data_IF_649868867516
#
_entry.id   IF_649868867516
#
_cell.length_a   1.000
_cell.length_b   1.000
_cell.length_c   1.000
_cell.angle_alpha   90.00
_cell.angle_beta   90.00
_cell.angle_gamma   90.00
#
_symmetry.space_group_name_H-M   'P 1'
#
loop_
_entity.id
_entity.type
_entity.pdbx_description
1 polymer ?
#
# COMPACT_ATOMS: atom_id res chain seq x y z
N UNK A 1 -0.51 12.67 3.75
CA UNK A 1 0.63 11.27 3.19
C UNK A 1 2.06 11.72 4.38
N UNK A 2 2.66 10.82 4.88
CA UNK A 2 3.95 11.14 5.73
C UNK A 2 5.04 11.49 4.61
N UNK A 3 5.44 12.27 5.09
CA UNK A 3 6.78 13.08 4.30
C UNK A 3 8.03 12.06 4.46
N UNK A 4 8.51 11.39 3.53
CA UNK A 4 9.55 10.08 3.73
C UNK A 4 11.13 10.75 3.85
N UNK A 5 11.50 10.46 5.10
CA UNK A 5 13.16 11.06 4.99
C UNK A 5 13.71 10.42 3.71
N UNK A 6 14.82 10.64 3.35
CA UNK A 6 15.57 9.89 2.20
C UNK A 6 16.13 8.63 2.61
N UNK A 7 16.71 8.37 4.04
CA UNK A 7 16.92 7.08 4.74
C UNK A 7 16.02 6.24 4.74
N UNK A 8 14.28 6.38 4.56
CA UNK A 8 13.95 5.41 4.94
C UNK A 8 13.71 4.09 3.29
N UNK A 9 14.02 2.92 3.54
CA UNK A 9 13.85 2.08 2.38
C UNK A 9 12.36 1.69 2.48
N UNK A 10 12.11 1.43 1.36
CA UNK A 10 10.55 0.77 1.06
C UNK A 10 10.88 -0.66 0.49
N UNK A 11 9.98 -1.81 1.45
CA UNK A 11 10.33 -3.32 1.06
C UNK A 11 9.01 -3.45 0.75
N UNK A 12 8.65 -4.12 -0.59
CA UNK A 12 7.32 -4.76 -0.60
C UNK A 12 7.11 -6.43 -0.65
N UNK A 13 6.43 -7.12 0.21
CA UNK A 13 6.35 -8.81 0.13
C UNK A 13 6.16 -9.22 -1.11
N UNK A 14 7.27 -10.26 -1.94
CA UNK A 14 6.80 -10.95 -2.82
C UNK A 14 5.51 -12.24 -3.10
N UNK A 15 5.18 -12.79 -1.58
CA UNK A 15 4.34 -13.42 -1.62
C UNK A 15 2.82 -12.82 -1.25
N UNK A 16 1.69 -13.27 -1.16
CA UNK A 16 0.53 -12.88 -0.84
C UNK A 16 0.56 -13.47 0.27
N UNK A 17 -0.41 -12.46 1.53
CA UNK A 17 -0.10 -12.38 2.59
C UNK A 17 -1.68 -12.57 3.16
N UNK A 18 -2.43 -13.11 4.27
CA UNK A 18 -4.00 -12.98 4.45
C UNK A 18 -3.99 -11.86 5.43
N UNK A 19 -4.88 -11.19 4.41
CA UNK A 19 -5.29 -9.89 5.30
C UNK A 19 -6.11 -9.88 6.76
N UNK A 20 -6.16 -10.83 6.72
CA UNK A 20 -6.84 -11.32 8.59
C UNK A 20 -5.57 -10.65 9.34
N UNK A 21 -4.42 -10.94 9.33
CA UNK A 21 -3.58 -10.13 9.97
C UNK A 21 -3.23 -8.73 10.26
N UNK A 22 -3.39 -8.14 11.23
CA UNK A 22 -3.08 -7.08 11.51
C UNK A 22 -1.75 -6.75 11.88
N UNK A 23 -1.52 -5.71 12.57
CA UNK A 23 -0.53 -5.24 13.52
C UNK A 23 1.14 -6.11 13.68
N UNK A 24 0.55 -7.53 14.80
CA UNK A 24 1.36 -8.12 15.23
C UNK A 24 1.42 -9.09 14.71
N UNK A 25 0.66 -9.70 13.03
CA UNK A 25 0.92 -10.79 12.28
C UNK A 25 1.75 -10.52 11.31
N UNK A 26 1.53 -8.94 10.60
CA UNK A 26 2.47 -8.24 10.00
C UNK A 26 3.80 -8.32 10.38
N UNK A 27 3.85 -7.43 11.82
CA UNK A 27 5.18 -7.29 12.44
C UNK A 27 6.30 -8.46 11.94
N UNK A 28 4.98 -9.73 12.51
CA UNK A 28 5.85 -11.11 12.48
C UNK A 28 6.53 -11.54 11.28
N UNK A 29 5.59 -11.38 10.12
CA UNK A 29 6.38 -11.62 8.55
C UNK A 29 7.70 -10.46 8.34
N UNK A 30 7.60 -9.61 8.83
CA UNK A 30 8.98 -8.59 8.50
C UNK A 30 9.99 -9.28 9.62
N UNK A 31 9.87 -9.59 10.96
CA UNK A 31 10.91 -10.36 11.52
C UNK A 31 11.27 -11.19 11.07
N UNK A 32 10.24 -12.67 10.65
CA UNK A 32 10.66 -14.19 10.64
C UNK A 32 10.54 -14.42 9.11
N UNK A 33 10.41 -14.02 8.25
CA UNK A 33 10.30 -13.76 7.13
C UNK A 33 11.02 -12.95 5.90
N UNK A 34 11.18 -11.88 6.39
CA UNK A 34 11.84 -10.50 5.88
C UNK A 34 13.81 -10.65 6.35
N UNK A 35 13.66 -11.13 7.34
CA UNK A 35 14.81 -10.94 8.33
C UNK A 35 15.08 -9.53 8.89
N UNK A 36 14.22 -8.53 8.90
CA UNK A 36 14.36 -7.49 8.67
C UNK A 36 14.15 -6.70 10.50
N UNK A 37 14.56 -5.91 10.71
CA UNK A 37 13.80 -5.26 12.03
C UNK A 37 12.37 -4.43 11.96
N UNK A 38 11.89 -5.23 12.31
CA UNK A 38 10.57 -4.32 12.14
C UNK A 38 10.32 -2.87 13.07
N UNK A 39 11.24 -2.29 13.86
CA UNK A 39 11.32 -1.22 14.09
C UNK A 39 12.30 -0.25 13.84
N UNK A 40 12.64 -0.38 12.23
CA UNK A 40 13.29 -0.08 11.72
C UNK A 40 13.10 1.57 10.96
N UNK A 41 11.96 1.96 10.78
CA UNK A 41 11.01 3.01 10.56
C UNK A 41 11.16 2.36 8.67
N UNK A 42 11.61 1.58 8.15
CA UNK A 42 11.18 1.76 6.89
C UNK A 42 9.83 1.04 6.46
N UNK A 43 9.40 0.89 5.26
CA UNK A 43 8.13 0.96 5.20
C UNK A 43 7.86 -0.85 4.25
N UNK A 44 6.75 -1.06 4.82
CA UNK A 44 6.70 -2.87 4.52
C UNK A 44 5.54 -3.04 3.75
N UNK A 45 4.90 -3.34 2.59
CA UNK A 45 3.88 -3.59 1.75
C UNK A 45 3.84 -4.41 1.88
N UNK A 46 2.76 -5.05 2.26
CA UNK A 46 1.86 -6.34 1.61
C UNK A 46 0.39 -6.29 0.85
N UNK A 47 0.42 -7.44 -0.32
CA UNK A 47 -1.00 -7.45 -1.14
C UNK A 47 -1.25 -8.71 -0.54
N UNK A 48 -2.64 -8.58 -0.94
CA UNK A 48 -3.71 -9.84 -0.84
C UNK A 48 -3.79 -10.96 -2.12
N UNK A 49 -4.33 -11.74 -2.11
CA UNK A 49 -4.26 -12.52 -3.09
C UNK A 49 -4.70 -11.79 -4.37
N UNK A 50 -5.89 -11.46 -4.26
CA UNK A 50 -6.09 -10.66 -5.51
C UNK A 50 -5.31 -9.44 -5.83
N UNK A 51 -4.09 -8.85 -5.51
CA UNK A 51 -3.58 -7.61 -5.17
C UNK A 51 -4.96 -6.11 -5.17
N UNK A 52 -5.91 -6.72 -4.74
CA UNK A 52 -6.43 -5.46 -4.75
C UNK A 52 -6.64 -4.33 -3.52
N UNK A 53 -5.81 -5.00 -2.67
CA UNK A 53 -5.87 -4.48 -0.94
C UNK A 53 -4.05 -4.21 -0.87
N UNK A 54 -3.77 -3.38 -0.50
CA UNK A 54 -1.98 -3.12 -0.08
C UNK A 54 -2.13 -2.79 1.42
N UNK A 55 -1.62 -3.26 2.47
CA UNK A 55 -1.41 -2.74 3.78
C UNK A 55 0.49 -1.93 3.86
N UNK A 56 0.19 -1.15 4.40
CA UNK A 56 1.67 -0.61 4.78
C UNK A 56 2.09 -0.48 6.05
N UNK A 57 2.64 -1.49 6.48
CA UNK A 57 3.41 -1.30 7.78
C UNK A 57 4.82 -0.03 8.38
N UNK A 58 4.34 0.66 8.95
CA UNK A 58 5.43 1.28 9.33
C UNK A 58 5.99 1.61 10.53
N UNK A 59 6.86 1.54 11.48
CA UNK A 59 7.05 1.73 12.95
C UNK A 59 7.18 3.45 12.80
N UNK A 60 6.93 4.21 13.48
CA UNK A 60 7.29 5.27 13.49
C UNK A 60 7.32 6.00 15.64
N UNK A 61 8.68 6.19 15.97
CA UNK A 61 8.98 6.58 17.65
C UNK A 61 8.48 5.79 18.27
N UNK A 62 6.80 5.14 18.52
CA UNK A 62 6.55 4.69 19.78
C UNK A 62 5.22 3.88 19.41
N UNK A 63 5.10 3.50 18.06
CA UNK A 63 4.05 2.72 17.79
C UNK A 63 3.96 2.32 16.09
N UNK A 64 2.92 1.36 15.65
CA UNK A 64 3.01 1.48 14.43
C UNK A 64 2.15 1.86 13.26
N UNK A 65 2.13 2.48 12.19
CA UNK A 65 1.09 2.88 11.81
C UNK A 65 0.74 1.61 10.60
N UNK A 66 -0.21 1.81 10.25
CA UNK A 66 -0.88 0.54 9.28
C UNK A 66 -1.81 1.42 8.11
N UNK A 67 -1.11 1.77 7.05
CA UNK A 67 -1.90 2.21 5.94
C UNK A 67 -3.02 1.40 5.22
N UNK A 68 -4.24 1.17 5.21
CA UNK A 68 -5.05 0.10 4.63
C UNK A 68 -5.84 1.01 3.07
N UNK A 69 -5.23 0.18 1.89
CA UNK A 69 -5.63 0.71 0.66
C UNK A 69 -6.70 -0.14 -0.07
N UNK A 70 -7.85 -0.66 -0.43
CA UNK A 70 -8.49 -1.57 -1.63
C UNK A 70 -8.80 -0.38 -3.00
N UNK A 71 -8.37 -0.93 -3.89
CA UNK A 71 -8.71 -0.84 -5.11
C UNK A 71 -9.94 -1.02 -5.85
N UNK A 72 -11.08 -0.07 -5.69
CA UNK A 72 -12.02 -0.55 -6.21
C UNK A 72 -12.35 -1.12 -7.61
N UNK A 73 -11.28 -1.06 -8.50
CA UNK A 73 -11.41 -1.44 -9.49
C UNK A 73 -9.88 -1.73 -9.88
N UNK A 74 -9.54 -2.72 -10.83
CA UNK A 74 -8.23 -3.30 -10.91
C UNK A 74 -7.50 -3.79 -9.86
N UNK A 75 -6.59 -3.97 -10.17
CA UNK A 75 -5.33 -4.26 -9.20
C UNK A 75 -3.89 -4.12 -9.44
N UNK A 76 -3.08 -4.08 -8.50
CA UNK A 76 -1.77 -3.18 -8.19
C UNK A 76 -1.13 -4.71 -8.62
N UNK A 77 0.15 -3.54 -9.36
CA UNK A 77 0.62 -4.41 -10.31
C UNK A 77 1.74 -5.54 -9.36
N UNK A 78 2.01 -6.42 -10.11
CA UNK A 78 2.51 -7.57 -9.23
C UNK A 78 4.19 -7.35 -9.18
N UNK A 79 4.72 -7.21 -7.55
CA UNK A 79 6.13 -7.11 -7.35
C UNK A 79 7.21 -8.41 -7.57
N UNK A 80 7.49 -8.78 -8.60
CA UNK A 80 8.27 -10.12 -8.12
C UNK A 80 9.64 -9.95 -7.77
N UNK A 81 10.63 -10.78 -7.23
CA UNK A 81 11.80 -10.76 -6.34
C UNK A 81 12.40 -12.24 -6.15
N UNK A 82 13.41 -12.43 -6.32
CA UNK A 82 13.92 -13.89 -5.72
C UNK A 82 13.64 -14.49 -4.40
N UNK A 83 13.85 -13.38 -3.62
CA UNK A 83 13.75 -13.56 -1.91
C UNK A 83 12.15 -13.34 -1.55
N UNK A 84 11.56 -13.06 -0.05
CA UNK A 84 10.68 -13.24 0.59
C UNK A 84 10.21 -11.30 0.05
N UNK A 85 11.18 -10.88 0.12
CA UNK A 85 10.66 -9.14 -0.48
C UNK A 85 11.48 -8.29 -1.66
N UNK A 86 11.12 -7.17 -1.61
CA UNK A 86 12.17 -6.72 -3.06
C UNK A 86 12.24 -5.08 -2.29
N UNK A 87 13.32 -4.44 -2.56
CA UNK A 87 13.23 -3.15 -2.23
C UNK A 87 12.75 -2.20 -3.55
N UNK A 88 11.80 -1.27 -3.26
CA UNK A 88 10.98 -0.10 -4.57
C UNK A 88 11.64 1.09 -4.42
N UNK A 89 11.70 1.98 -5.23
CA UNK A 89 12.52 3.45 -5.02
C UNK A 89 11.06 4.00 -4.93
N UNK A 90 10.56 5.23 -4.44
CA UNK A 90 9.80 6.23 -4.35
C UNK A 90 9.02 6.05 -5.71
N UNK A 91 9.72 6.65 -6.39
CA UNK A 91 8.93 6.86 -7.65
C UNK A 91 7.97 5.48 -8.13
N UNK A 92 8.60 4.03 -7.67
CA UNK A 92 7.82 3.10 -7.79
C UNK A 92 6.56 2.82 -7.06
N UNK A 93 6.91 3.41 -5.70
CA UNK A 93 5.96 3.18 -4.86
C UNK A 93 4.60 4.26 -5.03
N UNK A 94 4.88 5.93 -6.01
CA UNK A 94 3.89 6.61 -6.08
C UNK A 94 3.00 6.05 -7.38
N UNK A 95 4.17 5.44 -8.19
CA UNK A 95 3.45 4.78 -9.41
C UNK A 95 2.11 3.80 -9.06
N UNK A 96 2.81 2.59 -8.46
CA UNK A 96 2.23 1.45 -7.54
C UNK A 96 0.72 2.09 -7.05
N UNK A 97 0.61 3.31 -5.88
CA UNK A 97 -0.39 3.79 -5.16
C UNK A 97 -0.86 4.37 -6.42
N UNK A 98 -0.89 5.27 -7.58
CA UNK A 98 -1.35 5.81 -8.41
C UNK A 98 -2.31 4.61 -9.13
N UNK A 99 -2.08 3.37 -9.24
CA UNK A 99 -2.50 2.55 -10.24
C UNK A 99 -1.93 2.86 -11.60
N UNK A 100 -0.62 3.38 -12.04
CA UNK A 100 0.11 2.85 -12.59
C UNK A 100 1.06 2.31 -12.73
N UNK A 101 0.85 1.27 -14.31
CA UNK A 101 1.84 -0.14 -14.21
C UNK A 101 3.02 0.36 -14.17
N UNK A 102 4.12 0.48 -14.56
CA UNK A 102 6.05 0.42 -14.49
C UNK A 102 5.76 -0.20 -15.87
N UNK A 103 5.18 -1.17 -16.52
CA UNK A 103 5.80 -2.16 -17.79
C UNK A 103 4.52 -1.53 -18.71
N UNK A 104 3.54 -0.90 -18.57
CA UNK A 104 2.91 -0.52 -19.31
C UNK A 104 1.72 0.91 -18.51
N UNK A 105 3.03 2.10 -19.21
CA UNK A 105 2.83 3.48 -18.18
C UNK A 105 1.31 4.08 -18.56
N UNK A 106 0.45 3.18 -18.74
CA UNK A 106 -0.80 3.84 -18.95
C UNK A 106 -1.68 3.68 -17.33
N UNK A 107 -2.16 4.86 -16.94
CA UNK A 107 -2.94 5.04 -16.07
C UNK A 107 -3.90 4.33 -16.21
N UNK A 108 -4.30 3.12 -14.78
CA UNK A 108 -5.51 2.65 -14.56
C UNK A 108 -6.44 3.29 -14.79
N UNK A 109 -7.89 2.75 -15.45
CA UNK A 109 -8.86 3.32 -15.60
C UNK A 109 -9.05 4.40 -13.85
N UNK A 110 -9.78 5.31 -14.82
CA UNK A 110 -10.01 6.52 -13.77
C UNK A 110 -11.08 6.71 -12.94
N UNK A 111 -11.32 4.98 -11.87
CA UNK A 111 -12.22 5.14 -10.97
C UNK A 111 -12.25 6.08 -9.76
N UNK A 112 -10.93 6.57 -9.42
CA UNK A 112 -10.86 7.35 -8.54
C UNK A 112 -11.18 8.79 -9.03
N UNK A 113 -10.99 9.17 -10.49
CA UNK A 113 -12.53 10.68 -10.89
C UNK A 113 -13.83 10.25 -10.36
N UNK A 114 -14.09 9.39 -11.01
CA UNK A 114 -15.32 9.23 -11.16
C UNK A 114 -16.44 8.80 -10.04
N UNK A 115 -15.64 8.38 -8.77
CA UNK A 115 -15.66 8.39 -7.48
C UNK A 115 -15.70 9.66 -6.47
N UNK A 116 -14.41 10.21 -7.39
CA UNK A 116 -14.89 11.85 -6.48
C UNK A 116 -15.91 12.40 -6.68
N UNK A 117 -16.34 12.30 -8.77
CA UNK A 117 -17.57 13.28 -9.08
C UNK A 117 -18.90 12.77 -8.12
N UNK A 118 -18.95 11.74 -7.75
CA UNK A 118 -20.02 10.67 -7.04
C UNK A 118 -19.91 11.37 -5.09
N UNK A 119 -18.86 11.09 -5.14
CA UNK A 119 -18.67 11.70 -3.62
C UNK A 119 -18.89 13.03 -3.36
N UNK A 120 -18.67 14.28 -4.29
CA UNK A 120 -18.94 15.39 -4.27
C UNK A 120 -20.47 15.42 -4.47
N UNK A 121 -21.08 14.72 -5.05
CA UNK A 121 -22.75 14.68 -5.42
C UNK A 121 -23.36 14.26 -4.27
N UNK A 122 -22.95 13.14 -3.60
CA UNK A 122 -23.30 12.67 -2.29
C UNK A 122 -23.40 13.65 -1.25
N UNK A 123 -22.10 13.72 -0.66
CA UNK A 123 -21.43 14.97 0.24
C UNK A 123 -22.53 16.46 -0.03
N UNK A 124 -23.16 16.86 -0.99
CA UNK A 124 -23.70 17.79 -1.74
C UNK A 124 -24.78 17.73 -0.91
N UNK A 125 -25.30 16.33 -1.31
CA UNK A 125 -27.06 15.86 -0.98
C UNK A 125 -27.11 15.71 0.37
N UNK A 126 -25.63 14.96 1.32
CA UNK A 126 -25.74 14.88 2.38
C UNK A 126 -25.56 15.95 3.34
N UNK A 127 -24.65 17.19 2.68
CA UNK A 127 -24.95 18.68 3.46
C UNK A 127 -26.20 19.59 3.19
N UNK A 128 -26.93 19.17 2.08
CA UNK A 128 -28.82 19.77 1.90
C UNK A 128 -29.74 18.94 2.78
N UNK A 129 -28.97 17.85 3.10
CA UNK A 129 -29.87 17.18 4.44
C UNK A 129 -29.63 17.29 5.86
N UNK A 130 -28.81 17.91 6.27
CA UNK A 130 -27.71 18.20 7.44
C UNK A 130 -28.57 19.80 7.69
#
# INVERSE_FOLDING_TARGET
MLSLPASVRIFAACARVDFRKGFDGLVQIVRDHFGDDPLSGHLYLFFNARRNRLKILVWDRNGFWLFYKRLEQGTFEELRGAGARIEIDRARLAMLLDGIDSKNPRVRRNFVREVTIRARDDGERARAAR
#
